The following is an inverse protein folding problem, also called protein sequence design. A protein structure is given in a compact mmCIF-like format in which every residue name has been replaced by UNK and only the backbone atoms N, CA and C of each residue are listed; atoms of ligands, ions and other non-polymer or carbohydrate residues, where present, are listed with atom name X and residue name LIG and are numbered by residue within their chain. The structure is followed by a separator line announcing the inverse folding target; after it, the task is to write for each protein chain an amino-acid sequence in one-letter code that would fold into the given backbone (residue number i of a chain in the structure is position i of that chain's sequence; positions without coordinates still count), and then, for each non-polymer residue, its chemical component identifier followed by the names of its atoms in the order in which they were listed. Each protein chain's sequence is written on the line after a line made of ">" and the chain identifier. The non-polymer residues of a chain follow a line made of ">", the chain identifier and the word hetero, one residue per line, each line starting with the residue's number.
data_IF_582767377992
#
_entry.id   IF_582767377992
#
_cell.length_a   1.000
_cell.length_b   1.000
_cell.length_c   1.000
_cell.angle_alpha   90.00
_cell.angle_beta   90.00
_cell.angle_gamma   90.00
#
_symmetry.space_group_name_H-M   'P 1'
#
loop_
_entity.id
_entity.type
_entity.pdbx_description
1 polymer ?
#
# COMPACT_ATOMS: atom_id res chain seq x y z
N UNK A 1 -6.09 22.97 1.06
CA UNK A 1 -6.21 24.01 0.41
C UNK A 1 -5.38 23.57 -0.95
N UNK A 2 -5.41 23.73 -2.42
CA UNK A 2 -5.25 23.42 -3.50
C UNK A 2 -5.37 24.40 -4.68
N UNK A 3 -4.80 24.92 -5.43
CA UNK A 3 -5.36 25.44 -6.60
C UNK A 3 -6.28 24.38 -7.88
N UNK A 4 -7.48 25.24 -8.10
CA UNK A 4 -8.47 24.96 -9.23
C UNK A 4 -7.73 24.56 -10.23
N UNK A 5 -7.54 23.11 -11.03
CA UNK A 5 -7.00 22.93 -12.45
C UNK A 5 -8.24 23.63 -13.93
N UNK A 6 -9.01 24.68 -13.08
CA UNK A 6 -10.15 25.51 -14.55
C UNK A 6 -9.48 27.09 -14.23
N UNK A 7 -9.47 27.31 -12.83
CA UNK A 7 -9.71 28.64 -12.38
C UNK A 7 -8.82 28.76 -11.40
N UNK A 8 -7.70 29.93 -11.45
CA UNK A 8 -6.91 30.41 -10.21
C UNK A 8 -7.00 30.98 -9.05
N UNK A 9 -8.20 29.69 -8.43
CA UNK A 9 -8.39 30.06 -7.27
C UNK A 9 -8.15 29.00 -6.01
N UNK A 10 -8.52 29.27 -5.11
CA UNK A 10 -7.91 28.18 -4.29
C UNK A 10 -9.26 27.57 -3.51
N UNK A 11 -9.45 25.92 -3.25
CA UNK A 11 -10.75 25.57 -2.79
C UNK A 11 -10.54 24.69 -2.12
N UNK A 12 -11.16 24.18 -1.18
CA UNK A 12 -11.29 23.11 -0.21
C UNK A 12 -12.54 22.31 -0.29
N UNK A 13 -12.84 21.35 0.27
CA UNK A 13 -13.45 20.23 -0.16
C UNK A 13 -13.89 19.65 -1.64
N UNK A 14 -15.33 19.12 -1.68
CA UNK A 14 -15.69 18.01 -2.63
C UNK A 14 -16.17 18.40 -4.14
N UNK A 15 -15.54 19.85 -4.38
CA UNK A 15 -15.17 20.10 -6.04
C UNK A 15 -13.79 19.73 -6.96
N UNK A 16 -13.14 18.42 -5.62
CA UNK A 16 -11.80 18.00 -6.81
C UNK A 16 -12.41 16.36 -7.06
N UNK A 17 -13.41 16.36 -6.51
CA UNK A 17 -13.84 14.56 -7.11
C UNK A 17 -14.76 14.83 -8.32
N UNK A 18 -14.61 15.53 -9.56
CA UNK A 18 -15.57 15.95 -11.14
C UNK A 18 -16.90 15.48 -10.23
N UNK A 19 -17.37 15.87 -9.55
CA UNK A 19 -19.05 15.50 -9.37
C UNK A 19 -20.01 16.18 -10.26
N UNK A 20 -19.36 16.97 -10.99
CA UNK A 20 -20.37 18.18 -11.67
C UNK A 20 -20.72 19.44 -10.76
N UNK A 21 -21.53 20.58 -11.13
CA UNK A 21 -21.92 21.57 -10.21
C UNK A 21 -23.37 21.30 -9.36
N UNK A 22 -23.67 21.44 -8.22
CA UNK A 22 -25.16 21.32 -7.98
C UNK A 22 -26.26 22.10 -8.48
N UNK A 23 -27.59 21.50 -8.57
CA UNK A 23 -28.23 20.47 -7.77
C UNK A 23 -27.56 18.95 -8.58
N UNK A 24 -26.97 18.27 -7.71
CA UNK A 24 -27.04 16.77 -8.06
C UNK A 24 -27.79 16.17 -8.20
N UNK A 25 -28.16 15.30 -9.16
CA UNK A 25 -29.10 14.21 -9.21
C UNK A 25 -28.79 13.35 -8.74
N UNK A 26 -29.65 12.60 -7.19
CA UNK A 26 -29.70 11.19 -6.54
C UNK A 26 -29.13 10.13 -7.34
N UNK A 27 -29.37 9.75 -8.58
CA UNK A 27 -28.59 8.70 -9.61
C UNK A 27 -27.00 9.01 -9.91
N UNK A 28 -26.71 10.19 -9.60
CA UNK A 28 -25.25 10.65 -9.98
C UNK A 28 -24.63 10.54 -8.89
N UNK A 29 -25.00 10.31 -7.36
CA UNK A 29 -24.54 9.94 -6.01
C UNK A 29 -24.53 8.47 -5.85
N UNK A 30 -25.50 7.87 -6.43
CA UNK A 30 -25.80 6.88 -5.99
C UNK A 30 -24.51 5.91 -7.26
N UNK A 31 -24.06 6.35 -8.08
CA UNK A 31 -23.15 5.61 -8.95
C UNK A 31 -21.83 6.20 -8.86
N UNK A 32 -21.83 7.28 -8.06
CA UNK A 32 -20.27 7.48 -7.62
C UNK A 32 -20.02 7.09 -6.73
N UNK A 33 -21.11 7.23 -5.00
CA UNK A 33 -21.13 6.00 -4.28
C UNK A 33 -21.07 4.39 -4.56
N UNK A 34 -21.18 4.07 -5.23
CA UNK A 34 -21.49 2.42 -5.97
C UNK A 34 -19.49 2.47 -6.45
N UNK A 35 -19.40 3.67 -7.37
CA UNK A 35 -17.71 3.51 -7.89
C UNK A 35 -16.60 3.66 -6.63
N UNK A 36 -17.41 4.36 -5.36
CA UNK A 36 -16.27 4.53 -4.14
C UNK A 36 -16.29 3.38 -3.00
N UNK A 37 -17.34 3.07 -3.31
CA UNK A 37 -17.71 1.62 -2.38
C UNK A 37 -16.82 0.37 -2.94
N UNK A 38 -16.95 0.07 -4.20
CA UNK A 38 -15.77 -0.57 -5.39
C UNK A 38 -14.65 -0.26 -5.17
N UNK A 39 -14.29 0.25 -5.22
CA UNK A 39 -12.93 1.28 -4.69
C UNK A 39 -12.40 0.79 -3.38
N UNK A 40 -13.29 0.75 -1.95
CA UNK A 40 -13.47 0.40 -1.12
C UNK A 40 -12.78 -0.79 -0.79
N UNK A 41 -13.65 -1.76 -1.16
CA UNK A 41 -13.72 -3.09 -1.50
C UNK A 41 -12.32 -3.54 -1.85
N UNK A 42 -11.68 -3.12 -2.87
CA UNK A 42 -10.90 -3.50 -3.60
C UNK A 42 -9.23 -3.17 -2.56
N UNK A 43 -9.44 -1.77 -2.14
CA UNK A 43 -8.43 -1.57 -0.70
C UNK A 43 -8.22 -2.27 0.05
N UNK A 44 -9.64 -2.98 1.13
CA UNK A 44 -9.38 -3.85 2.26
C UNK A 44 -9.07 -4.58 1.75
N UNK A 45 -9.35 -5.38 0.57
CA UNK A 45 -8.81 -6.38 -0.30
C UNK A 45 -7.41 -6.59 -0.68
N UNK A 46 -6.59 -5.74 -1.19
CA UNK A 46 -5.50 -5.69 -1.20
C UNK A 46 -4.56 -5.55 -0.09
N UNK A 47 -5.27 -4.68 0.86
CA UNK A 47 -4.54 -4.97 2.38
C UNK A 47 -4.35 -5.81 2.83
N UNK A 48 -5.05 -6.88 2.72
CA UNK A 48 -5.36 -8.23 3.22
C UNK A 48 -4.22 -9.15 2.67
N UNK A 49 -3.79 -9.27 1.04
CA UNK A 49 -3.02 -9.45 0.58
C UNK A 49 -2.09 -9.11 0.63
N UNK A 50 -1.63 -7.87 1.08
CA UNK A 50 0.09 -7.32 1.80
C UNK A 50 0.06 -8.00 3.06
N UNK A 51 -1.04 -7.88 4.00
CA UNK A 51 -0.59 -8.42 5.21
C UNK A 51 -0.64 -9.84 5.15
N UNK A 52 -0.91 -10.81 4.39
CA UNK A 52 -0.69 -12.41 4.08
C UNK A 52 0.39 -12.42 3.70
N UNK A 53 0.74 -11.52 2.30
CA UNK A 53 2.52 -11.82 1.56
C UNK A 53 3.46 -11.42 2.87
N UNK A 54 2.91 -10.69 4.14
CA UNK A 54 4.06 -10.18 4.96
C UNK A 54 4.59 -11.62 5.71
N UNK A 55 2.93 -12.20 6.15
CA UNK A 55 2.91 -13.21 7.29
C UNK A 55 3.67 -14.61 6.80
N UNK A 56 3.22 -14.23 5.47
CA UNK A 56 3.86 -15.96 5.15
C UNK A 56 5.65 -15.32 4.93
N UNK A 57 6.10 -14.78 4.55
CA UNK A 57 7.64 -14.07 4.43
C UNK A 57 8.72 -14.16 5.87
N UNK A 58 7.69 -13.30 6.37
CA UNK A 58 8.22 -13.56 8.08
C UNK A 58 8.21 -14.70 9.17
N UNK A 59 7.10 -15.78 8.67
CA UNK A 59 7.23 -17.10 9.32
C UNK A 59 8.13 -17.87 8.46
N UNK A 60 8.32 -17.86 7.28
CA UNK A 60 9.08 -18.55 6.37
C UNK A 60 10.63 -18.30 6.92
N UNK A 61 10.93 -17.07 6.89
CA UNK A 61 12.38 -16.53 7.18
C UNK A 61 12.48 -16.67 9.10
N UNK A 62 11.72 -17.10 9.53
CA UNK A 62 12.09 -17.59 11.01
C UNK A 62 12.04 -16.46 11.82
N UNK A 63 11.53 -15.39 11.28
CA UNK A 63 11.39 -14.15 12.18
C UNK A 63 10.04 -13.87 13.10
N UNK A 64 9.06 -14.69 12.62
CA UNK A 64 7.73 -14.72 13.56
C UNK A 64 7.79 -16.72 13.78
N UNK A 65 7.89 -16.75 15.14
CA UNK A 65 8.32 -18.08 15.66
C UNK A 65 7.02 -18.71 16.27
N UNK A 66 6.15 -18.02 16.25
CA UNK A 66 4.35 -18.44 16.65
C UNK A 66 4.01 -19.03 15.46
N UNK A 67 3.55 -20.25 15.86
CA UNK A 67 2.67 -21.09 14.94
C UNK A 67 1.88 -20.56 14.40
N UNK A 68 1.43 -20.54 13.29
CA UNK A 68 0.55 -19.78 11.83
C UNK A 68 -0.94 -20.31 12.28
N UNK A 69 -1.40 -20.87 12.99
CA UNK A 69 -2.63 -21.43 13.63
C UNK A 69 -3.23 -20.76 14.93
N UNK A 70 -2.36 -20.29 15.00
CA UNK A 70 -2.34 -19.65 16.76
C UNK A 70 -2.32 -17.96 16.37
N UNK A 71 -1.92 -17.26 15.37
CA UNK A 71 -2.04 -15.69 14.89
C UNK A 71 -3.19 -15.57 14.21
N UNK A 72 -3.64 -14.39 14.57
CA UNK A 72 -4.51 -13.54 13.82
C UNK A 72 -4.25 -12.07 13.56
N UNK A 73 -4.17 -11.99 12.23
CA UNK A 73 -4.09 -10.26 11.98
C UNK A 73 -5.59 -9.82 12.13
N UNK A 74 -5.73 -8.73 13.11
CA UNK A 74 -6.71 -8.07 13.99
C UNK A 74 -6.58 -6.80 13.54
N UNK A 75 -7.29 -6.43 12.46
CA UNK A 75 -7.97 -5.03 12.11
C UNK A 75 -9.15 -4.25 12.55
N UNK A 76 -8.38 -2.89 13.68
CA UNK A 76 -9.37 -2.20 13.96
C UNK A 76 -9.36 -1.45 13.50
N UNK A 77 -10.87 -0.57 12.88
CA UNK A 77 -10.98 0.89 12.33
C UNK A 77 -11.57 1.56 13.22
N UNK A 78 -11.23 2.50 13.48
CA UNK A 78 -11.84 3.11 14.81
C UNK A 78 -12.45 4.15 14.03
N UNK A 79 -13.63 4.88 13.77
CA UNK A 79 -15.03 5.43 13.22
C UNK A 79 -14.34 6.94 13.40
N UNK A 80 -13.66 7.60 12.24
CA UNK A 80 -12.91 8.91 12.23
C UNK A 80 -11.51 8.86 12.66
N UNK A 81 -10.75 7.76 12.84
CA UNK A 81 -9.38 7.98 13.61
C UNK A 81 -8.37 7.52 12.71
N UNK A 82 -8.40 6.28 12.72
CA UNK A 82 -7.15 5.30 12.50
C UNK A 82 -7.81 3.79 11.95
N UNK A 83 -7.12 3.28 11.03
CA UNK A 83 -6.98 1.41 10.93
C UNK A 83 -5.95 1.16 11.67
N UNK A 84 -6.00 0.20 12.91
CA UNK A 84 -5.04 -0.12 13.12
C UNK A 84 -4.79 -1.64 12.42
N UNK A 85 -3.38 -2.22 12.36
CA UNK A 85 -3.35 -3.72 12.35
C UNK A 85 -2.40 -4.11 13.59
N UNK A 86 -2.58 -5.15 14.12
CA UNK A 86 -2.28 -6.12 14.88
C UNK A 86 -2.36 -7.26 15.17
N UNK A 87 -1.51 -8.16 15.15
CA UNK A 87 -1.18 -9.35 14.93
C UNK A 87 -1.45 -9.88 16.78
N UNK A 88 -2.19 -11.08 16.62
CA UNK A 88 -2.62 -11.54 17.83
C UNK A 88 -2.22 -13.29 18.49
N UNK A 89 -1.86 -13.07 19.65
CA UNK A 89 -1.50 -14.72 19.51
C UNK A 89 0.26 -15.20 19.52
N UNK A 90 0.68 -13.40 18.80
CA UNK A 90 1.91 -13.92 18.52
C UNK A 90 3.10 -12.93 19.93
N UNK A 91 3.93 -13.28 20.01
CA UNK A 91 4.79 -12.94 21.06
C UNK A 91 5.03 -11.16 20.53
N UNK A 92 5.26 -10.66 21.93
CA UNK A 92 5.24 -8.86 21.76
C UNK A 92 5.96 -8.36 20.44
N UNK A 93 7.07 -8.68 20.77
CA UNK A 93 8.18 -8.80 20.00
C UNK A 93 7.24 -9.07 18.13
N UNK A 94 7.19 -10.02 18.11
CA UNK A 94 6.41 -10.24 16.48
C UNK A 94 5.60 -9.44 16.40
N UNK A 95 4.86 -8.99 16.88
CA UNK A 95 3.67 -8.63 16.56
C UNK A 95 3.97 -7.15 16.45
N UNK A 96 5.11 -6.09 17.31
CA UNK A 96 5.56 -5.00 16.87
C UNK A 96 6.19 -4.95 15.36
N UNK A 97 7.58 -6.28 15.13
CA UNK A 97 8.04 -6.44 13.99
C UNK A 97 7.39 -6.25 12.79
N UNK A 98 5.74 -7.20 12.66
CA UNK A 98 4.79 -7.38 12.24
C UNK A 98 4.34 -6.08 11.63
N UNK A 99 4.23 -5.08 12.31
CA UNK A 99 3.36 -3.74 12.61
C UNK A 99 4.24 -2.57 11.96
N UNK A 100 6.02 -2.56 12.15
CA UNK A 100 6.65 -2.32 11.43
C UNK A 100 7.35 -2.51 10.41
N UNK A 101 6.97 -3.82 9.87
CA UNK A 101 7.06 -4.01 8.32
C UNK A 101 5.87 -4.14 7.47
N UNK A 102 4.85 -4.17 7.83
CA UNK A 102 3.73 -3.53 7.19
C UNK A 102 3.36 -2.05 7.09
N UNK A 103 3.69 -1.15 7.98
CA UNK A 103 4.06 0.04 7.66
C UNK A 103 5.36 0.77 6.85
N UNK A 104 6.40 0.13 6.95
CA UNK A 104 7.37 0.20 6.01
C UNK A 104 7.02 -0.36 4.21
N UNK A 105 5.83 -1.06 4.41
CA UNK A 105 5.30 -1.13 3.17
C UNK A 105 4.02 -0.36 2.35
N UNK A 106 3.27 0.39 3.63
CA UNK A 106 2.60 1.22 3.36
C UNK A 106 3.36 3.00 3.00
N UNK A 107 4.29 3.03 3.37
CA UNK A 107 4.94 4.31 3.74
C UNK A 107 5.23 4.80 2.32
N UNK A 108 6.34 5.70 2.06
CA UNK A 108 6.59 6.58 0.84
C UNK A 108 7.81 5.96 0.78
N UNK A 109 7.95 5.93 -0.50
CA UNK A 109 9.50 5.00 -0.83
C UNK A 109 10.76 5.69 -0.61
N UNK A 110 11.03 5.43 0.49
CA UNK A 110 12.62 6.13 1.06
C UNK A 110 13.71 5.45 0.25
N UNK A 111 14.47 4.76 1.16
CA UNK A 111 15.93 3.79 0.59
C UNK A 111 15.32 2.55 1.63
N UNK A 112 15.13 1.77 1.04
CA UNK A 112 14.86 0.51 1.29
C UNK A 112 16.16 -0.28 0.11
N UNK A 113 16.77 -1.66 1.03
CA UNK A 113 17.60 -2.43 0.55
C UNK A 113 16.64 -3.01 -0.98
N UNK A 114 16.01 -3.58 -0.83
CA UNK A 114 14.96 -3.96 -1.91
C UNK A 114 13.69 -3.24 -2.33
N UNK A 115 13.30 -3.90 -3.20
CA UNK A 115 12.38 -3.12 -3.68
C UNK A 115 11.45 -4.31 -4.67
N UNK A 116 9.89 -4.21 -4.41
CA UNK A 116 9.32 -5.26 -5.52
C UNK A 116 8.68 -4.19 -6.58
N UNK A 117 8.67 -4.01 -7.72
CA UNK A 117 8.66 -3.62 -8.78
C UNK A 117 7.34 -4.63 -9.81
N UNK A 118 6.23 -3.72 -9.36
CA UNK A 118 4.68 -4.81 -10.34
C UNK A 118 4.27 -3.71 -11.16
N UNK A 119 2.80 -3.97 -12.38
CA UNK A 119 2.17 -3.68 -12.61
C UNK A 119 1.29 -3.69 -12.57
N UNK A 120 0.28 -2.35 -12.07
CA UNK A 120 -0.89 -2.43 -11.98
C UNK A 120 -2.15 -2.08 -12.91
N UNK A 121 -2.87 -2.67 -13.26
CA UNK A 121 -3.60 -2.36 -14.44
C UNK A 121 -5.03 -2.34 -13.95
N UNK A 122 -5.05 -0.60 -13.87
CA UNK A 122 -5.94 0.24 -13.62
C UNK A 122 -6.81 1.10 -14.61
N UNK A 123 -7.76 0.57 -15.23
CA UNK A 123 -8.14 1.09 -16.71
C UNK A 123 -7.35 0.10 -17.54
N UNK A 124 -7.07 0.58 -18.94
CA UNK A 124 -6.45 0.64 -20.52
C UNK A 124 -5.17 0.73 -20.34
N UNK A 125 -4.42 1.16 -18.97
CA UNK A 125 -3.11 1.37 -19.58
C UNK A 125 -2.21 0.77 -17.61
N UNK A 126 -1.51 -0.17 -18.01
CA UNK A 126 -0.75 -0.13 -16.78
C UNK A 126 0.32 0.41 -16.65
N UNK A 127 0.06 0.72 -14.94
CA UNK A 127 1.02 2.01 -14.18
C UNK A 127 2.09 0.70 -13.35
N UNK A 128 3.48 1.47 -13.31
CA UNK A 128 4.07 0.82 -12.43
C UNK A 128 3.71 0.83 -10.97
N UNK A 129 4.07 -0.11 -10.26
CA UNK A 129 3.53 0.07 -8.61
C UNK A 129 5.11 -0.43 -8.19
N UNK A 130 5.15 0.11 -6.96
CA UNK A 130 6.63 -0.30 -6.25
C UNK A 130 6.40 -0.01 -5.17
N UNK A 131 6.80 -1.38 -4.13
CA UNK A 131 6.91 -0.92 -2.60
C UNK A 131 7.98 -1.40 -2.30
N UNK A 132 8.38 -1.39 -0.69
CA UNK A 132 9.64 -1.05 -0.42
C UNK A 132 9.53 -2.83 0.11
N UNK A 133 10.31 -3.62 0.17
CA UNK A 133 11.20 -4.70 1.25
C UNK A 133 11.32 -3.97 2.69
N UNK A 134 10.78 -4.40 3.49
CA UNK A 134 10.57 -3.87 4.99
C UNK A 134 11.86 -4.38 5.41
N UNK A 135 12.36 -4.10 6.36
CA UNK A 135 14.22 -3.72 6.47
C UNK A 135 14.34 -5.04 7.27
N UNK A 136 13.64 -5.69 8.07
CA UNK A 136 13.53 -6.57 8.65
C UNK A 136 13.55 -8.15 7.60
N UNK A 137 12.87 -8.08 6.74
CA UNK A 137 13.13 -8.95 5.68
C UNK A 137 14.32 -8.44 4.20
N UNK A 138 14.63 -7.32 4.22
CA UNK A 138 15.72 -6.68 3.58
C UNK A 138 17.26 -7.53 3.97
N UNK A 139 17.31 -7.88 5.04
CA UNK A 139 18.60 -8.32 5.88
C UNK A 139 19.04 -8.73 4.87
N UNK A 140 18.51 -10.08 4.72
CA UNK A 140 19.21 -11.37 3.96
C UNK A 140 18.62 -11.50 2.31
N UNK A 141 19.61 -11.75 1.28
CA UNK A 141 18.78 -11.72 -0.03
C UNK A 141 17.97 -12.51 -0.40
N UNK A 142 18.07 -14.22 0.37
CA UNK A 142 17.38 -15.14 1.09
C UNK A 142 15.87 -14.77 0.87
N UNK A 143 15.72 -13.96 2.17
CA UNK A 143 14.37 -13.20 3.11
C UNK A 143 14.27 -12.49 1.97
N UNK A 144 14.68 -11.36 1.54
CA UNK A 144 13.72 -10.62 0.39
C UNK A 144 13.15 -11.21 -0.94
N UNK A 145 14.16 -12.16 -1.52
CA UNK A 145 13.40 -13.08 -2.51
C UNK A 145 12.22 -14.00 -2.09
N UNK A 146 12.44 -14.89 -0.81
CA UNK A 146 10.89 -15.21 -0.21
C UNK A 146 9.95 -14.22 0.25
N UNK A 147 10.25 -13.04 0.33
CA UNK A 147 8.99 -12.09 0.18
C UNK A 147 8.49 -11.95 -1.13
N UNK A 148 9.68 -12.01 -1.97
CA UNK A 148 8.96 -10.99 -3.34
C UNK A 148 8.15 -12.35 -4.35
N UNK A 149 8.91 -13.59 -3.67
CA UNK A 149 7.71 -14.80 -3.65
C UNK A 149 6.18 -15.25 -3.46
N UNK A 150 6.15 -14.64 -1.64
CA UNK A 150 4.88 -14.72 -1.17
C UNK A 150 3.98 -13.45 -1.89
N UNK A 151 4.83 -12.43 -2.09
CA UNK A 151 4.13 -11.27 -2.93
C UNK A 151 3.70 -11.45 -4.36
N UNK A 152 4.07 -12.20 -5.20
CA UNK A 152 3.93 -12.83 -6.21
C UNK A 152 2.46 -13.89 -6.06
N UNK A 153 2.49 -15.03 -5.05
CA UNK A 153 1.68 -15.63 -4.92
C UNK A 153 0.11 -14.86 -4.22
N UNK A 154 -0.01 -14.39 -3.52
CA UNK A 154 -0.84 -13.73 -2.69
C UNK A 154 -0.98 -12.28 -3.13
N UNK A 155 -0.42 -11.23 -3.83
CA UNK A 155 -0.91 -9.65 -4.49
C UNK A 155 -0.74 -9.30 -6.07
N UNK A 156 0.29 -10.09 -6.74
CA UNK A 156 0.68 -10.31 -7.72
C UNK A 156 2.03 -10.31 -8.39
N UNK A 157 2.18 -9.97 -9.51
CA UNK A 157 3.35 -9.74 -10.47
C UNK A 157 4.16 -8.93 -9.87
N UNK A 158 5.27 -9.11 -9.09
CA UNK A 158 6.17 -8.42 -8.74
C UNK A 158 7.93 -9.25 -9.16
N UNK A 159 8.47 -8.32 -8.94
CA UNK A 159 10.07 -8.03 -9.56
C UNK A 159 10.33 -7.57 -8.49
N UNK A 160 11.75 -8.65 -7.65
CA UNK A 160 12.74 -7.73 -6.77
C UNK A 160 13.94 -7.02 -7.20
N UNK A 161 14.08 -5.97 -6.78
CA UNK A 161 14.93 -4.97 -7.35
C UNK A 161 15.83 -5.04 -6.02
N UNK A 162 17.64 -5.05 -6.16
CA UNK A 162 18.28 -4.60 -5.41
C UNK A 162 18.50 -3.12 -5.74
N UNK A 163 18.65 -2.37 -4.43
CA UNK A 163 18.34 -1.04 -4.86
C UNK A 163 19.93 -0.12 -4.92
N UNK A 164 20.96 -0.79 -4.42
CA UNK A 164 22.04 -0.24 -4.28
C UNK A 164 23.35 -0.53 -5.50
N UNK A 165 22.94 -1.36 -6.69
CA UNK A 165 23.75 -1.06 -7.79
C UNK A 165 23.07 -0.13 -8.70
N UNK A 166 24.17 0.55 -9.56
CA UNK A 166 23.61 1.73 -10.36
C UNK A 166 22.33 1.66 -10.64
N UNK A 167 22.05 0.31 -11.39
CA UNK A 167 20.81 0.25 -11.89
C UNK A 167 19.55 -0.02 -10.87
N UNK A 168 19.65 -0.36 -9.96
CA UNK A 168 18.69 -0.57 -8.60
C UNK A 168 18.32 1.03 -7.96
N UNK A 169 19.70 1.78 -8.12
CA UNK A 169 19.35 3.18 -7.98
C UNK A 169 18.71 4.09 -9.32
N UNK A 170 18.60 3.93 -10.13
CA UNK A 170 17.96 4.17 -11.00
C UNK A 170 16.22 4.60 -10.84
N UNK A 171 16.26 2.80 -10.55
CA UNK A 171 14.65 2.37 -10.46
C UNK A 171 13.83 3.00 -9.20
N UNK A 172 15.05 2.81 -7.82
CA UNK A 172 14.58 3.75 -6.80
C UNK A 172 13.90 4.84 -7.28
N UNK A 173 14.72 5.60 -7.95
CA UNK A 173 14.87 7.56 -8.25
C UNK A 173 13.22 7.23 -8.57
N UNK A 174 12.80 6.51 -10.08
CA UNK A 174 11.52 6.26 -10.82
C UNK A 174 10.73 5.80 -9.68
N UNK A 175 10.92 4.95 -9.01
CA UNK A 175 9.66 4.87 -7.82
C UNK A 175 9.44 5.65 -6.94
N UNK A 176 10.06 6.46 -6.53
CA UNK A 176 10.31 7.47 -5.27
C UNK A 176 8.69 9.00 -6.38
N UNK A 177 9.62 9.20 -7.42
CA UNK A 177 9.06 9.97 -8.37
C UNK A 177 7.38 9.78 -8.48
N UNK A 178 7.31 8.51 -9.16
CA UNK A 178 5.78 7.92 -9.45
C UNK A 178 5.15 7.98 -8.00
N UNK A 179 5.73 7.45 -6.84
CA UNK A 179 4.90 8.19 -5.38
C UNK A 179 4.39 9.55 -4.79
N UNK A 180 5.51 10.25 -5.67
CA UNK A 180 5.31 11.44 -5.33
C UNK A 180 4.12 12.48 -6.16
N UNK A 181 4.09 11.73 -7.29
CA UNK A 181 2.81 12.41 -8.43
C UNK A 181 1.70 11.51 -8.11
N UNK A 182 1.55 10.61 -7.58
CA UNK A 182 0.46 9.51 -7.45
C UNK A 182 -0.15 10.72 -5.86
N UNK A 183 0.35 11.05 -5.11
CA UNK A 183 0.31 12.17 -3.61
C UNK A 183 -0.42 13.55 -4.38
N UNK A 184 0.31 13.91 -5.31
CA UNK A 184 -0.11 15.27 -5.76
C UNK A 184 -0.96 15.14 -6.66
N UNK A 185 -1.42 14.26 -6.93
CA UNK A 185 -2.82 13.62 -7.66
C UNK A 185 -3.60 13.70 -6.89
N UNK A 186 -3.89 13.53 -5.58
CA UNK A 186 -4.86 13.48 -4.66
C UNK A 186 -5.27 12.08 -4.53
N UNK A 187 -4.51 10.88 -5.37
CA UNK A 187 -4.71 9.91 -5.10
C UNK A 187 -3.80 8.77 -4.18
N UNK A 188 -4.43 8.99 -3.23
CA UNK A 188 -3.77 7.83 -1.96
C UNK A 188 -4.52 6.66 -1.87
N UNK A 189 -3.35 6.11 -2.54
CA UNK A 189 -4.04 4.13 -2.57
C UNK A 189 -2.80 4.08 -1.25
N UNK A 190 -2.17 4.52 -0.23
CA UNK A 190 -1.32 4.42 0.96
C UNK A 190 -1.65 5.21 2.10
N UNK A 191 -1.97 6.38 1.59
CA UNK A 191 -2.04 7.57 2.71
C UNK A 191 -3.68 7.59 3.65
N UNK A 192 -4.49 7.27 3.01
CA UNK A 192 -6.27 7.70 3.38
C UNK A 192 -6.06 6.74 4.04
N UNK A 193 -5.54 5.09 4.87
CA UNK A 193 -5.97 4.07 5.57
C UNK A 193 -4.91 4.54 6.79
N UNK A 194 -4.62 5.98 7.17
CA UNK A 194 -3.86 6.16 8.18
C UNK A 194 -3.70 7.68 8.61
N UNK A 195 -4.81 8.06 9.12
CA UNK A 195 -5.07 9.56 9.22
C UNK A 195 -6.11 9.31 10.36
#
# INVERSE_FOLDING_TARGET
>A
MGVSFRDKVITNGIERMAIGEPPYQITTIETINNATCRSAIDRAALRRSWEEALLEAMTHAEIISTPVDKLEVVVESTPGLEVSCSLKGGASREATLFVEALEEILDPIENPRYLIAGKTYLGTRPHDNYHSVPRVLGQKKEWAWGFAEAWRRNVGPGELIYTRSIEGRRMLLRARVCVMNIMAAGWSYRASCWK
#
